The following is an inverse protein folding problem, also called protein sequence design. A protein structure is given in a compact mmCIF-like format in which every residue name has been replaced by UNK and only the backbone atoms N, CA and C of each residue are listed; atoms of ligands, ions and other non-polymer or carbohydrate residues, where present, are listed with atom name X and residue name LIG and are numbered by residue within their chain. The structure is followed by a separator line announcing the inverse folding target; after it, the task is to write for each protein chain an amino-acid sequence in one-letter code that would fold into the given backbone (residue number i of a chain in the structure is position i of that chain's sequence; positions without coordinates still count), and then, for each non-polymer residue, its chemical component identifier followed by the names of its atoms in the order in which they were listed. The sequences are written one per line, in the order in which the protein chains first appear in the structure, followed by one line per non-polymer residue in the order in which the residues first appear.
data_IF_516162618742
#
_entry.id   IF_516162618742
#
_cell.length_a   1.000
_cell.length_b   1.000
_cell.length_c   1.000
_cell.angle_alpha   90.00
_cell.angle_beta   90.00
_cell.angle_gamma   90.00
#
_symmetry.space_group_name_H-M   'P 1'
#
loop_
_entity.id
_entity.type
_entity.pdbx_description
1 polymer ?
#
# COMPACT_ATOMS: atom_id res chain seq x y z
N UNK A 1 20.21 -10.71 -2.67
CA UNK A 1 20.41 -9.65 -4.11
C UNK A 1 20.36 -8.41 -3.70
N UNK A 2 19.89 -7.65 -4.73
CA UNK A 2 19.79 -5.83 -3.94
C UNK A 2 18.62 -5.95 -3.59
N UNK A 3 18.52 -5.34 -2.94
CA UNK A 3 17.59 -4.47 -1.62
C UNK A 3 16.55 -4.18 -2.69
N UNK A 4 14.97 -4.24 -2.41
CA UNK A 4 14.09 -3.47 -3.30
C UNK A 4 13.98 -2.16 -2.74
N UNK A 5 13.94 -1.60 -3.42
CA UNK A 5 13.96 0.39 -3.63
C UNK A 5 12.77 0.82 -2.85
N UNK A 6 11.64 0.14 -2.37
CA UNK A 6 10.55 0.34 -2.22
C UNK A 6 10.04 -0.94 -1.25
N UNK A 7 9.46 -0.94 0.44
CA UNK A 7 8.52 -1.25 0.50
C UNK A 7 7.03 -1.55 0.38
N UNK A 8 6.02 -1.47 0.09
CA UNK A 8 4.66 -1.28 0.30
C UNK A 8 4.22 -2.42 1.79
N UNK A 9 3.91 -1.87 2.77
CA UNK A 9 2.68 -2.29 3.66
C UNK A 9 1.46 -2.28 3.35
N UNK A 10 0.84 -2.83 3.02
CA UNK A 10 -0.74 -3.01 2.88
C UNK A 10 -1.72 -3.91 2.97
N UNK A 11 -2.79 -3.66 2.79
CA UNK A 11 -4.04 -4.32 3.80
C UNK A 11 -5.05 -3.35 3.94
N UNK A 12 -6.41 -3.92 4.07
CA UNK A 12 -7.53 -3.18 4.75
C UNK A 12 -6.98 -2.12 5.91
N UNK A 13 -8.35 -0.97 5.72
CA UNK A 13 -7.80 -0.15 7.06
C UNK A 13 -8.45 -1.44 8.23
N UNK A 14 -7.24 -0.39 9.40
CA UNK A 14 -7.82 -1.17 10.64
C UNK A 14 -6.51 -2.82 10.84
N UNK A 15 -5.56 -2.73 9.57
CA UNK A 15 -4.50 -4.02 9.73
C UNK A 15 -3.16 -3.45 10.31
N UNK A 16 -3.43 -2.17 10.81
CA UNK A 16 -2.16 -1.39 11.26
C UNK A 16 -0.52 -1.29 10.07
N UNK A 17 -1.29 -0.91 8.88
CA UNK A 17 0.01 -0.59 8.40
C UNK A 17 0.70 0.36 8.52
N UNK A 18 0.35 1.97 9.22
CA UNK A 18 0.91 2.88 9.28
C UNK A 18 1.99 2.61 10.31
N UNK A 19 1.76 1.67 11.66
CA UNK A 19 2.45 1.35 12.88
C UNK A 19 3.64 0.42 12.17
N UNK A 20 3.12 -0.73 11.61
CA UNK A 20 4.07 -1.35 10.67
C UNK A 20 4.88 -0.88 10.49
N UNK A 21 4.57 -0.05 9.48
CA UNK A 21 5.67 0.73 8.59
C UNK A 21 6.38 1.37 8.85
N UNK A 22 6.10 2.53 9.76
CA UNK A 22 6.86 3.56 10.87
C UNK A 22 7.89 2.78 11.57
N UNK A 23 7.37 1.68 11.88
CA UNK A 23 8.50 0.75 12.86
C UNK A 23 9.35 0.10 11.92
N UNK A 24 9.51 -0.27 10.55
CA UNK A 24 9.69 -0.91 9.69
C UNK A 24 10.98 0.17 9.38
N UNK A 25 10.49 1.16 8.58
CA UNK A 25 10.89 2.27 8.39
C UNK A 25 12.41 2.74 9.47
N UNK A 26 12.26 2.65 10.79
CA UNK A 26 12.97 3.26 12.12
C UNK A 26 13.92 2.19 11.88
N UNK A 27 13.57 0.74 11.87
CA UNK A 27 14.79 -0.36 12.29
C UNK A 27 15.57 -0.65 11.05
N UNK A 28 15.31 -0.13 9.72
CA UNK A 28 15.61 0.18 8.51
C UNK A 28 16.14 0.86 8.27
N UNK A 29 16.30 2.03 9.24
CA UNK A 29 17.22 3.36 8.91
C UNK A 29 16.18 4.13 7.35
N UNK A 30 15.12 3.45 6.98
CA UNK A 30 14.59 4.17 5.76
C UNK A 30 13.83 5.50 5.71
N UNK A 31 13.29 5.88 4.35
CA UNK A 31 12.14 6.76 4.57
C UNK A 31 10.54 6.79 4.82
N UNK A 32 10.13 6.69 5.85
CA UNK A 32 8.75 6.26 6.09
C UNK A 32 7.47 7.14 5.20
N UNK A 33 6.69 6.48 4.13
CA UNK A 33 5.29 7.70 4.17
C UNK A 33 4.08 6.72 4.33
N UNK A 34 3.07 7.47 4.73
CA UNK A 34 1.62 7.04 5.11
C UNK A 34 0.71 7.72 3.61
N UNK A 35 0.56 6.93 3.21
CA UNK A 35 0.20 7.11 1.36
C UNK A 35 -1.77 8.56 1.91
N UNK A 36 -2.07 7.99 2.94
CA UNK A 36 -3.28 8.52 3.48
C UNK A 36 -3.23 10.28 3.21
N UNK A 37 -2.01 10.82 4.09
CA UNK A 37 -1.95 12.13 3.87
C UNK A 37 -1.17 12.66 2.12
N UNK A 38 -1.21 11.80 1.65
CA UNK A 38 -1.10 12.31 0.20
C UNK A 38 -2.54 12.45 -0.24
N UNK A 39 -3.42 11.63 -0.28
CA UNK A 39 -5.17 12.33 -0.64
C UNK A 39 -4.99 13.77 -1.11
N UNK A 40 -5.49 13.81 -2.14
CA UNK A 40 -6.35 15.52 -2.82
C UNK A 40 -7.27 15.66 -1.49
N UNK A 41 -7.96 16.92 -1.55
CA UNK A 41 -8.76 17.47 -0.82
C UNK A 41 -9.66 16.69 -1.09
N UNK A 42 -10.37 16.35 -2.20
CA UNK A 42 -11.27 15.43 -3.07
C UNK A 42 -12.12 14.39 -2.11
N UNK A 43 -10.28 13.75 -2.17
CA UNK A 43 -10.64 12.07 -1.78
C UNK A 43 -11.45 12.35 -0.32
N UNK A 44 -10.38 13.19 0.37
CA UNK A 44 -10.63 13.15 1.93
C UNK A 44 -12.11 13.48 2.49
N UNK A 45 -12.54 15.08 1.79
CA UNK A 45 -14.15 15.04 1.51
C UNK A 45 -14.98 13.74 1.18
N UNK A 46 -14.52 13.06 0.48
CA UNK A 46 -15.33 12.03 -0.17
C UNK A 46 -15.51 11.17 1.67
N UNK A 47 -14.43 10.74 1.69
CA UNK A 47 -13.79 9.63 3.14
C UNK A 47 -14.52 9.89 4.48
N UNK A 48 -14.30 11.26 4.44
CA UNK A 48 -15.63 12.01 5.74
C UNK A 48 -16.32 11.68 5.68
N UNK A 49 -17.51 12.05 4.58
CA UNK A 49 -18.60 11.85 4.14
C UNK A 49 -19.46 10.14 4.37
N UNK A 50 -18.03 9.11 4.61
CA UNK A 50 -18.54 7.98 4.45
C UNK A 50 -18.57 7.37 3.18
N UNK A 51 -18.21 8.44 1.74
CA UNK A 51 -18.59 7.71 0.55
C UNK A 51 -17.32 6.79 0.01
N UNK A 52 -16.77 6.05 -0.34
CA UNK A 52 -16.02 5.08 -0.65
C UNK A 52 -15.47 5.80 -2.23
N UNK A 53 -14.40 6.00 -2.13
CA UNK A 53 -13.58 6.12 -3.55
C UNK A 53 -13.54 5.17 -4.78
N UNK A 54 -13.73 5.73 -5.60
CA UNK A 54 -13.48 5.18 -6.72
C UNK A 54 -12.12 4.48 -7.74
N UNK A 55 -12.14 3.99 -8.86
CA UNK A 55 -10.53 4.32 -9.42
C UNK A 55 -10.18 5.22 -10.02
N UNK A 56 -11.06 6.35 -10.49
CA UNK A 56 -10.84 7.59 -10.75
C UNK A 56 -10.33 8.65 -10.00
N UNK A 57 -10.49 8.37 -8.33
CA UNK A 57 -10.76 8.94 -7.44
C UNK A 57 -8.92 8.91 -6.95
N UNK A 58 -8.80 7.11 -6.79
CA UNK A 58 -7.34 6.51 -6.86
C UNK A 58 -6.17 6.94 -7.74
N UNK A 59 -6.50 6.72 -8.84
CA UNK A 59 -5.39 6.59 -9.96
C UNK A 59 -4.67 8.15 -9.96
N UNK A 60 -4.97 9.57 -10.04
CA UNK A 60 -3.99 10.47 -9.68
C UNK A 60 -3.28 10.38 -8.36
N UNK A 61 -4.35 10.17 -7.09
CA UNK A 61 -3.17 9.89 -5.87
C UNK A 61 -2.51 9.38 -5.86
N UNK A 62 -2.28 7.66 -6.96
CA UNK A 62 -1.49 6.39 -6.82
C UNK A 62 -0.20 7.02 -7.97
N UNK A 63 -0.45 7.82 -8.95
CA UNK A 63 0.40 8.15 -9.19
C UNK A 63 1.58 9.17 -9.22
N UNK A 64 0.71 9.99 -8.20
CA UNK A 64 1.79 11.01 -7.38
C UNK A 64 2.33 10.23 -6.49
N UNK A 65 1.82 9.03 -5.54
CA UNK A 65 2.80 8.24 -4.91
C UNK A 65 3.82 7.84 -5.56
N UNK A 66 3.72 6.98 -6.71
CA UNK A 66 4.58 6.37 -7.40
C UNK A 66 6.18 7.40 -8.09
N UNK A 67 5.56 8.84 -8.30
CA UNK A 67 6.78 9.94 -8.37
C UNK A 67 7.46 10.25 -7.27
N UNK A 68 6.99 10.04 -5.91
CA UNK A 68 7.37 10.32 -4.67
C UNK A 68 8.41 9.34 -4.49
N UNK A 69 7.98 7.76 -4.65
CA UNK A 69 8.57 6.73 -4.39
C UNK A 69 9.85 6.18 -5.85
N UNK A 70 9.40 6.99 -6.79
CA UNK A 70 10.83 7.16 -7.78
C UNK A 70 11.54 7.79 -7.64
N UNK A 71 11.32 9.33 -7.15
CA UNK A 71 12.63 10.07 -6.75
C UNK A 71 13.10 9.95 -5.70
N UNK A 72 12.92 9.39 -4.78
CA UNK A 72 13.46 8.74 -3.64
C UNK A 72 14.20 7.59 -4.15
N UNK A 73 14.00 6.48 -4.75
CA UNK A 73 14.70 5.42 -5.16
C UNK A 73 15.62 5.57 -5.68
N UNK A 74 15.14 6.57 -6.64
CA UNK A 74 16.46 7.30 -8.24
C UNK A 74 17.69 7.63 -7.61
N UNK A 75 16.96 8.73 -6.19
CA UNK A 75 18.39 9.36 -5.67
C UNK A 75 19.12 8.55 -4.53
N UNK A 76 18.53 7.34 -4.58
CA UNK A 76 19.58 6.18 -3.57
C UNK A 76 18.96 5.77 -2.42
N UNK A 77 18.17 6.75 -2.12
CA UNK A 77 17.48 6.48 -1.06
C UNK A 77 16.32 5.21 -0.82
N UNK A 78 15.87 4.39 -0.03
CA UNK A 78 15.27 3.00 -0.08
C UNK A 78 13.41 3.79 0.91
N UNK A 79 12.63 3.62 0.60
CA UNK A 79 11.60 3.95 1.09
C UNK A 79 10.37 2.85 1.83
N UNK A 80 9.65 2.97 2.65
CA UNK A 80 8.54 2.08 3.47
C UNK A 80 7.58 3.24 3.12
N UNK A 81 6.27 2.41 2.49
CA UNK A 81 5.23 2.76 1.91
C UNK A 81 4.03 2.20 2.64
N UNK A 82 2.75 3.11 3.64
CA UNK A 82 1.73 2.60 4.25
C UNK A 82 0.54 2.77 3.41
N UNK A 83 0.03 1.62 2.50
CA UNK A 83 -0.85 1.99 1.06
C UNK A 83 -1.76 0.94 1.35
N UNK A 84 -3.27 1.38 1.03
CA UNK A 84 -4.33 0.29 1.04
C UNK A 84 -4.26 -0.68 -0.51
N UNK A 85 -3.73 -0.26 -1.37
CA UNK A 85 -3.27 -0.59 -2.44
C UNK A 85 -3.68 -1.99 -2.73
N UNK A 86 -5.45 -2.04 -2.84
CA UNK A 86 -6.29 -3.49 -2.95
C UNK A 86 -6.46 -4.25 -3.89
N UNK A 87 -6.40 -3.62 -5.10
CA UNK A 87 -6.57 -4.09 -6.54
C UNK A 87 -5.25 -4.25 -6.43
N UNK A 88 -4.56 -5.30 -8.36
CA UNK A 88 -3.45 -5.07 -8.78
C UNK A 88 -3.09 -4.16 -9.53
N UNK A 89 -4.18 -3.55 -10.14
CA UNK A 89 -3.64 -2.23 -11.00
C UNK A 89 -3.36 -1.09 -10.23
N UNK A 90 -3.70 -1.38 -8.65
CA UNK A 90 -3.14 0.00 -8.37
C UNK A 90 -1.65 -0.26 -7.60
N UNK A 91 -1.06 -1.70 -7.52
CA UNK A 91 0.04 -1.89 -7.30
C UNK A 91 0.63 -1.80 -8.56
N UNK A 92 0.69 -2.05 -9.75
CA UNK A 92 1.01 -2.15 -10.57
C UNK A 92 1.21 -0.48 -11.23
N UNK A 93 0.08 0.48 -10.70
CA UNK A 93 0.21 2.06 -10.89
C UNK A 93 1.64 2.29 -9.65
N UNK A 94 2.07 2.07 -8.51
CA UNK A 94 2.94 2.24 -7.79
C UNK A 94 4.37 1.73 -8.39
N UNK A 95 4.12 1.20 -9.17
CA UNK A 95 5.70 0.20 -9.81
C UNK A 95 6.26 1.09 -10.98
N UNK A 96 4.70 1.30 -11.99
CA UNK A 96 5.09 1.48 -13.23
C UNK A 96 4.64 3.29 -13.29
N UNK A 97 3.77 3.87 -12.14
CA UNK A 97 3.35 5.75 -12.45
C UNK A 97 1.42 5.19 -13.19
N UNK A 98 1.46 5.87 -14.40
CA UNK A 98 0.97 5.96 -15.37
C UNK A 98 0.65 5.01 -16.36
N UNK A 99 1.81 4.52 -16.58
CA UNK A 99 2.15 3.04 -17.21
C UNK A 99 1.34 1.67 -16.53
N UNK A 100 1.24 1.98 -15.07
CA UNK A 100 0.36 1.05 -14.79
C UNK A 100 -1.00 0.99 -14.43
N UNK A 101 -1.38 2.49 -15.21
CA UNK A 101 -3.40 2.85 -15.01
C UNK A 101 -3.62 2.03 -16.14
N UNK A 102 -5.03 1.43 -15.98
CA UNK A 102 -5.47 1.08 -17.15
C UNK A 102 -5.50 2.19 -18.60
N UNK A 103 -5.50 2.07 -19.67
CA UNK A 103 -5.33 2.55 -20.84
C UNK A 103 -7.18 3.10 -21.24
N UNK A 104 -7.50 4.44 -21.80
CA UNK A 104 -8.59 4.71 -22.15
C UNK A 104 -8.20 4.30 -23.82
N UNK A 105 -9.45 3.22 -24.31
CA UNK A 105 -9.37 3.00 -25.70
C UNK A 105 -8.67 3.88 -26.22
N UNK A 106 -7.66 3.62 -27.13
CA UNK A 106 -7.20 3.95 -28.23
C UNK A 106 -5.94 5.18 -28.08
N UNK A 107 -5.02 5.05 -27.11
CA UNK A 107 -3.97 5.44 -26.95
C UNK A 107 -2.90 4.69 -27.00
N UNK A 108 -1.50 4.73 -27.80
CA UNK A 108 -0.61 3.91 -27.70
C UNK A 108 0.21 4.34 -26.90
N UNK A 109 0.76 3.79 -26.47
CA UNK A 109 2.47 4.28 -25.42
C UNK A 109 2.98 4.63 -25.78
N UNK A 110 3.73 5.51 -26.09
CA UNK A 110 5.43 5.74 -26.44
C UNK A 110 6.35 4.89 -25.90
N UNK A 111 6.91 3.95 -26.60
CA UNK A 111 7.83 2.96 -26.84
C UNK A 111 9.49 3.51 -25.69
N UNK A 112 9.34 4.50 -24.25
CA UNK A 112 10.28 4.68 -23.71
C UNK A 112 10.03 4.15 -22.25
N UNK A 113 11.00 3.16 -22.47
CA UNK A 113 11.34 2.25 -20.79
C UNK A 113 10.98 3.09 -19.65
N UNK A 114 9.64 2.62 -19.31
CA UNK A 114 9.78 3.36 -17.82
C UNK A 114 10.26 3.30 -16.86
N UNK A 115 10.76 4.14 -16.28
CA UNK A 115 11.05 4.35 -15.04
C UNK A 115 10.63 3.45 -13.94
N UNK A 116 10.83 2.08 -13.36
CA UNK A 116 9.91 1.07 -12.69
C UNK A 116 10.70 1.04 -11.40
N UNK A 117 9.43 1.11 -10.33
CA UNK A 117 10.29 1.31 -8.71
C UNK A 117 9.81 -0.62 -8.34
N UNK A 118 11.24 -1.11 -8.09
CA UNK A 118 11.43 -2.35 -7.49
C UNK A 118 11.09 -2.45 -6.21
N UNK A 119 9.40 -2.61 -5.87
CA UNK A 119 8.57 -2.95 -4.77
C UNK A 119 8.81 -4.18 -4.53
N UNK A 120 8.70 -4.32 -3.46
CA UNK A 120 8.31 -5.88 -2.40
C UNK A 120 7.16 -5.15 -1.72
N UNK A 121 5.95 -6.48 -1.51
CA UNK A 121 4.30 -5.92 -0.95
C UNK A 121 4.50 -6.96 0.43
N UNK A 122 4.72 -6.37 1.29
CA UNK A 122 4.12 -6.47 2.59
C UNK A 122 2.56 -6.89 3.07
N UNK A 123 1.97 -7.50 2.29
CA UNK A 123 0.43 -7.71 2.58
C UNK A 123 0.21 -8.09 3.92
N UNK A 124 -0.60 -7.51 5.08
CA UNK A 124 -0.78 -7.69 6.84
C UNK A 124 -2.06 -8.43 5.98
N UNK A 125 -2.69 -9.45 6.49
CA UNK A 125 -3.66 -10.18 6.20
C UNK A 125 -4.47 -10.85 7.32
N UNK A 126 -6.08 -10.30 6.93
CA UNK A 126 -6.39 -10.70 8.19
C UNK A 126 -8.48 -10.93 8.15
N UNK A 127 -8.72 -11.92 8.95
CA UNK A 127 -10.47 -12.46 9.05
C UNK A 127 -10.89 -10.48 8.97
N UNK A 128 -12.45 -10.86 8.63
CA UNK A 128 -13.23 -9.03 8.92
C UNK A 128 -13.40 -9.38 10.26
N UNK A 129 -13.59 -10.41 10.89
CA UNK A 129 -13.80 -10.43 12.56
C UNK A 129 -13.00 -10.04 13.35
N UNK A 130 -11.73 -10.06 13.06
CA UNK A 130 -10.09 -9.79 13.77
C UNK A 130 -10.12 -8.52 13.30
N UNK A 131 -10.40 -7.89 11.97
CA UNK A 131 -9.99 -6.24 11.72
C UNK A 131 -11.23 -5.39 12.12
N UNK A 132 -12.13 -5.89 12.67
CA UNK A 132 -13.33 -5.64 12.68
C UNK A 132 -13.21 -5.62 14.29
N UNK A 133 -13.20 -6.36 15.16
CA UNK A 133 -12.33 -6.30 16.55
C UNK A 133 -11.89 -5.15 16.70
N UNK A 134 -10.38 -5.48 16.14
CA UNK A 134 -9.68 -4.22 16.42
C UNK A 134 -9.73 -2.64 15.85
N UNK A 135 -11.12 -2.31 15.03
CA UNK A 135 -11.65 -1.60 14.55
C UNK A 135 -12.01 -0.52 16.10
N UNK A 136 -12.86 -1.82 16.03
CA UNK A 136 -14.03 -1.34 17.70
C UNK A 136 -13.30 -0.98 18.88
N UNK A 137 -12.08 -1.59 18.98
CA UNK A 137 -11.66 -1.04 20.49
C UNK A 137 -10.46 0.51 19.72
N UNK A 138 -10.90 1.02 18.61
CA UNK A 138 -10.42 2.45 18.62
C UNK A 138 -11.19 3.42 19.15
N UNK A 139 -11.02 3.94 19.92
CA UNK A 139 -11.93 4.71 20.85
C UNK A 139 -12.00 5.94 19.68
N UNK A 140 -11.08 6.79 19.15
CA UNK A 140 -11.52 7.69 17.99
C UNK A 140 -11.08 7.83 16.55
N UNK A 141 -11.43 6.29 16.25
CA UNK A 141 -11.84 6.42 13.83
C UNK A 141 -12.77 5.25 14.33
N UNK A 142 -14.53 5.41 14.66
CA UNK A 142 -14.93 4.37 14.04
C UNK A 142 -15.30 4.62 12.47
N UNK A 143 -14.59 3.73 11.71
CA UNK A 143 -14.61 2.86 10.44
C UNK A 143 -16.06 2.63 10.61
N UNK A 144 -17.30 3.18 9.76
CA UNK A 144 -18.44 2.26 9.60
C UNK A 144 -18.47 1.02 8.75
N UNK A 145 -19.36 -0.42 9.44
CA UNK A 145 -18.82 -1.80 8.63
C UNK A 145 -18.96 -1.55 7.34
N UNK A 146 -19.76 -0.87 6.93
CA UNK A 146 -19.84 -0.91 5.73
C UNK A 146 -18.74 -0.81 4.73
N UNK A 147 -17.82 0.24 5.30
CA UNK A 147 -16.42 0.66 4.75
C UNK A 147 -15.50 -0.22 4.89
N UNK A 148 -15.52 -1.15 5.57
CA UNK A 148 -14.82 -1.94 5.78
C UNK A 148 -15.08 -2.92 4.73
N UNK A 149 -16.38 -3.60 4.35
CA UNK A 149 -16.73 -5.05 3.80
C UNK A 149 -16.33 -4.19 2.55
N UNK A 150 -16.76 -3.17 1.84
CA UNK A 150 -15.96 -2.71 0.83
C UNK A 150 -14.72 -2.59 0.40
N UNK A 151 -13.89 -2.56 1.50
CA UNK A 151 -12.38 -2.88 0.94
C UNK A 151 -11.82 -4.68 1.10
N UNK A 152 -13.20 -5.17 2.19
CA UNK A 152 -12.48 -6.56 1.86
C UNK A 152 -13.15 -7.32 0.27
N UNK A 153 -14.29 -6.40 -0.47
CA UNK A 153 -15.07 -6.74 -1.52
C UNK A 153 -14.11 -6.10 -2.57
N UNK A 154 -13.29 -5.68 -2.76
CA UNK A 154 -11.81 -4.56 -2.97
C UNK A 154 -10.77 -5.28 -2.84
N UNK A 155 -10.50 -6.15 -2.09
CA UNK A 155 -9.28 -6.49 -1.96
C UNK A 155 -8.95 -7.90 -2.53
N UNK A 156 -7.85 -7.73 -3.68
CA UNK A 156 -7.52 -8.61 -4.64
C UNK A 156 -5.91 -9.07 -4.44
N UNK A 157 -5.88 -9.90 -3.41
CA UNK A 157 -4.49 -10.66 -2.74
C UNK A 157 -3.47 -10.79 -3.60
N UNK A 158 -2.28 -10.21 -3.02
CA UNK A 158 -1.06 -10.44 -4.34
C UNK A 158 -0.86 -11.80 -4.32
N UNK A 159 -0.51 -11.85 -5.61
CA UNK A 159 0.26 -13.42 -5.77
C UNK A 159 1.10 -13.46 -6.86
N UNK A 160 1.65 -14.58 -6.69
CA UNK A 160 2.66 -14.81 -8.14
C UNK A 160 2.44 -14.18 -9.36
N UNK A 161 2.83 -13.46 -10.03
CA UNK A 161 4.45 -13.46 -10.15
C UNK A 161 4.33 -12.35 -9.42
N UNK A 162 3.56 -11.79 -8.65
CA UNK A 162 4.20 -10.35 -7.95
C UNK A 162 4.81 -11.01 -6.95
N UNK A 163 5.96 -9.80 -6.40
CA UNK A 163 7.24 -9.67 -5.79
C UNK A 163 6.04 -9.44 -3.97
N UNK A 164 5.87 -10.35 -3.30
CA UNK A 164 5.30 -10.42 -2.12
C UNK A 164 5.58 -10.99 -0.37
N UNK A 165 5.13 -10.42 0.58
CA UNK A 165 5.16 -11.11 1.67
C UNK A 165 3.62 -11.29 2.23
N UNK A 166 2.99 -12.41 2.67
CA UNK A 166 1.98 -12.18 3.18
C UNK A 166 1.96 -12.94 4.68
N UNK A 167 1.57 -11.47 5.23
CA UNK A 167 1.80 -11.91 6.97
C UNK A 167 0.72 -11.77 7.34
N UNK A 168 0.28 -12.82 8.55
CA UNK A 168 -1.24 -12.50 9.42
C UNK A 168 -1.01 -11.45 10.30
N UNK A 169 -1.91 -10.44 10.02
CA UNK A 169 -2.36 -9.21 11.26
C UNK A 169 -2.28 -9.73 12.69
N UNK A 170 -2.89 -11.56 13.28
CA UNK A 170 -3.13 -12.20 14.36
C UNK A 170 -1.66 -12.25 15.31
N UNK A 171 -0.43 -12.20 14.52
CA UNK A 171 0.48 -11.91 15.17
C UNK A 171 0.87 -10.61 15.64
N UNK A 172 1.58 -10.96 17.22
CA UNK A 172 2.41 -8.97 17.34
C UNK A 172 2.49 -8.29 16.77
N UNK A 173 3.16 -7.13 17.44
CA UNK A 173 3.85 -6.26 16.04
C UNK A 173 5.35 -6.69 16.22
N UNK A 174 5.95 -7.06 17.18
CA UNK A 174 7.15 -7.76 17.35
C UNK A 174 7.83 -8.83 16.21
N UNK A 175 6.64 -9.83 16.37
CA UNK A 175 6.56 -11.33 15.18
C UNK A 175 6.49 -10.43 14.06
N UNK A 176 5.46 -9.54 13.64
CA UNK A 176 5.54 -9.27 12.03
C UNK A 176 6.51 -8.67 11.73
N UNK A 177 7.08 -7.80 12.83
CA UNK A 177 8.69 -7.53 11.91
C UNK A 177 9.24 -7.91 12.04
N UNK A 178 10.34 -9.25 12.90
CA UNK A 178 10.58 -9.78 12.90
C UNK A 178 10.61 -10.81 11.73
N UNK A 179 9.61 -11.36 11.44
CA UNK A 179 9.35 -11.79 9.96
C UNK A 179 9.84 -11.44 8.72
N UNK A 180 8.95 -9.81 8.56
CA UNK A 180 9.68 -9.09 7.39
C UNK A 180 10.87 -9.19 7.06
N UNK A 181 11.73 -8.53 8.18
CA UNK A 181 13.26 -8.26 8.71
C UNK A 181 14.15 -9.50 8.46
N UNK A 182 13.35 -10.80 8.44
CA UNK A 182 13.85 -11.99 7.98
C UNK A 182 14.39 -12.54 6.74
N UNK A 183 12.93 -12.29 6.13
CA UNK A 183 12.68 -12.41 4.77
C UNK A 183 13.24 -11.27 3.78
N UNK A 184 13.76 -10.24 4.20
CA UNK A 184 14.84 -9.07 3.70
C UNK A 184 15.96 -9.21 3.59
N UNK A 185 16.48 -10.36 4.63
CA UNK A 185 17.81 -10.75 4.64
C UNK A 185 18.21 -11.82 3.80
N UNK A 186 17.00 -12.39 3.81
CA UNK A 186 17.07 -14.22 2.61
C UNK A 186 16.92 -13.47 1.31
N UNK A 187 16.34 -12.20 0.92
CA UNK A 187 16.33 -11.94 -0.61
C UNK A 187 17.18 -11.51 -0.97
#
# INVERSE_FOLDING_TARGET
MAAPGALLVMGVSGSGKSTVGALLASELGWKFYDADDYHPKENRMKMEKGIPLNDQDRIPWLCNLHDILLRDVTSGQHVVLACSALKKTYRDILIRGKNGAPLKSGKSREEEKPAEVQLLVVHLSGSFEVISGRLHQRKEHFMPPALLQSQFDTLEPPSPPENFIQISVDKSLSEIIAVIMETLKMK
#
